data_IF_507967843315
#
_entry.id   IF_507967843315
#
_cell.length_a   1.000
_cell.length_b   1.000
_cell.length_c   1.000
_cell.angle_alpha   90.00
_cell.angle_beta   90.00
_cell.angle_gamma   90.00
#
_symmetry.space_group_name_H-M   'P 1'
#
loop_
_entity.id
_entity.type
_entity.pdbx_description
1 polymer ?
#
# COMPACT_ATOMS: atom_id res chain seq x y z
N UNK A 1 -8.61 -29.90 -65.36
CA UNK A 1 -9.52 -30.04 -63.91
C UNK A 1 -8.55 -29.57 -62.73
N UNK A 2 -8.62 -28.43 -62.33
CA UNK A 2 -8.31 -28.42 -60.76
C UNK A 2 -6.78 -28.84 -60.19
N UNK A 3 -6.08 -27.74 -60.01
CA UNK A 3 -4.29 -27.77 -59.38
C UNK A 3 -5.18 -27.79 -57.59
N UNK A 4 -4.43 -28.11 -56.85
CA UNK A 4 -4.78 -28.20 -55.48
C UNK A 4 -3.98 -27.18 -55.04
N UNK A 5 -4.16 -25.79 -54.16
CA UNK A 5 -3.26 -25.40 -53.48
C UNK A 5 -2.82 -25.67 -51.92
N UNK A 6 -2.07 -26.30 -51.14
CA UNK A 6 -2.22 -25.85 -49.88
C UNK A 6 -1.94 -24.93 -49.17
N UNK A 7 -2.75 -24.38 -48.59
CA UNK A 7 -2.16 -22.76 -48.17
C UNK A 7 -1.69 -23.19 -46.32
N UNK A 8 -0.21 -23.16 -46.04
CA UNK A 8 0.18 -23.33 -45.27
C UNK A 8 -0.09 -22.00 -43.73
N UNK A 9 -1.10 -21.81 -42.90
CA UNK A 9 -1.13 -21.30 -42.04
C UNK A 9 -0.14 -20.96 -40.53
N UNK A 10 0.47 -20.09 -41.07
CA UNK A 10 1.87 -19.95 -39.37
C UNK A 10 0.72 -19.04 -38.20
N UNK A 11 0.87 -19.79 -37.48
CA UNK A 11 0.13 -19.39 -36.28
C UNK A 11 1.21 -18.36 -35.60
N UNK A 12 0.91 -17.36 -35.73
CA UNK A 12 1.75 -16.07 -35.09
C UNK A 12 1.46 -16.16 -33.49
N UNK A 13 2.07 -16.86 -32.41
CA UNK A 13 2.06 -16.86 -31.42
C UNK A 13 2.59 -15.01 -30.90
N UNK A 14 1.37 -14.08 -30.53
CA UNK A 14 1.53 -13.14 -29.77
C UNK A 14 2.23 -13.15 -28.48
N UNK A 15 3.02 -12.84 -28.08
CA UNK A 15 3.75 -12.64 -26.69
C UNK A 15 2.88 -11.34 -26.26
N UNK A 16 2.32 -11.45 -25.52
CA UNK A 16 1.48 -10.82 -24.94
C UNK A 16 2.65 -9.91 -23.77
N UNK A 17 3.55 -9.19 -23.66
CA UNK A 17 4.46 -8.65 -22.56
C UNK A 17 3.26 -7.50 -21.62
N UNK A 18 3.22 -8.86 -20.47
CA UNK A 18 2.48 -7.83 -19.59
C UNK A 18 2.92 -6.97 -18.67
N UNK A 19 3.03 -5.34 -19.34
CA UNK A 19 4.03 -4.48 -18.23
C UNK A 19 4.04 -4.88 -17.16
N UNK A 20 5.37 -5.12 -16.45
CA UNK A 20 5.57 -4.87 -14.98
C UNK A 20 4.97 -3.56 -14.56
N UNK A 21 3.88 -3.83 -13.74
CA UNK A 21 3.02 -3.54 -13.04
C UNK A 21 3.68 -2.33 -11.61
N UNK A 22 3.43 -1.19 -12.41
CA UNK A 22 4.63 -0.06 -11.53
C UNK A 22 3.72 -0.18 -10.16
N UNK A 23 4.57 -0.60 -9.04
CA UNK A 23 4.39 -0.28 -7.62
C UNK A 23 4.07 0.67 -6.84
N UNK A 24 3.77 1.78 -7.87
CA UNK A 24 3.21 3.02 -7.56
C UNK A 24 1.58 2.85 -7.10
N UNK A 25 0.55 1.88 -7.67
CA UNK A 25 -0.71 1.68 -7.12
C UNK A 25 -0.20 0.66 -6.23
N UNK A 26 -0.20 1.01 -4.40
CA UNK A 26 -0.48 0.04 -3.18
C UNK A 26 -2.05 -0.41 -3.15
N UNK A 27 -2.57 0.32 -2.87
CA UNK A 27 -4.01 0.24 -2.46
C UNK A 27 -5.12 0.91 -2.87
N UNK A 28 -6.31 0.75 -3.16
CA UNK A 28 -7.20 1.66 -3.53
C UNK A 28 -9.13 1.15 -2.76
N UNK A 29 -9.50 0.04 -3.70
CA UNK A 29 -10.81 -0.68 -3.45
C UNK A 29 -10.12 -2.56 -3.01
N UNK A 30 -8.69 -2.84 -3.22
CA UNK A 30 -8.53 -3.90 -2.96
C UNK A 30 -7.08 -3.49 -2.96
N UNK A 31 -5.58 -4.49 -2.73
CA UNK A 31 -4.86 -4.71 -3.07
C UNK A 31 -4.41 -4.03 -3.90
N UNK A 32 -3.53 -4.02 -4.83
CA UNK A 32 -2.59 -3.64 -6.34
C UNK A 32 -1.78 -4.98 -6.55
N UNK A 33 -1.38 -5.64 -7.54
CA UNK A 33 -0.88 -6.39 -7.59
C UNK A 33 0.47 -6.71 -7.54
N UNK A 34 0.53 -7.34 -6.57
CA UNK A 34 2.50 -7.92 -5.95
C UNK A 34 2.22 -7.35 -4.46
N UNK A 35 1.12 -6.39 -4.25
CA UNK A 35 0.88 -6.04 -2.67
C UNK A 35 0.33 -7.13 -1.95
N UNK A 36 0.88 -7.42 -0.64
CA UNK A 36 0.44 -8.39 0.41
C UNK A 36 -0.23 -7.47 1.32
N UNK A 37 -1.08 -7.94 2.53
CA UNK A 37 -1.13 -7.63 3.69
C UNK A 37 -0.51 -8.57 4.50
N UNK A 38 0.61 -8.43 5.08
CA UNK A 38 1.44 -9.60 5.96
C UNK A 38 1.20 -8.28 7.23
N UNK A 39 0.87 -9.89 8.48
CA UNK A 39 0.10 -9.81 9.70
C UNK A 39 1.18 -9.34 10.29
N UNK A 40 0.58 -8.53 11.60
CA UNK A 40 1.45 -8.04 12.61
C UNK A 40 0.75 -9.01 13.76
N UNK A 41 1.13 -9.85 14.56
CA UNK A 41 0.40 -10.12 15.89
C UNK A 41 0.28 -9.02 16.96
N UNK A 42 -1.23 -8.73 17.30
CA UNK A 42 -2.28 -7.85 17.77
C UNK A 42 -2.16 -6.54 16.75
N UNK A 43 -2.23 -6.23 15.46
CA UNK A 43 -2.90 -6.03 14.89
C UNK A 43 -4.21 -6.64 14.09
N UNK A 44 -5.29 -6.17 13.69
CA UNK A 44 -6.45 -6.41 12.85
C UNK A 44 -6.41 -5.09 11.59
N UNK A 45 -6.69 -6.01 10.33
CA UNK A 45 -6.76 -5.24 9.34
C UNK A 45 -7.69 -6.03 8.32
N UNK A 46 -8.71 -5.42 8.29
CA UNK A 46 -10.21 -6.11 7.01
C UNK A 46 -9.71 -5.14 5.86
N UNK A 47 -9.45 -5.95 5.10
CA UNK A 47 -9.16 -5.70 3.49
C UNK A 47 -10.39 -5.24 2.81
N UNK A 48 -10.88 -4.56 2.19
CA UNK A 48 -11.93 -3.85 0.97
C UNK A 48 -13.31 -3.79 2.06
N UNK A 49 -13.06 -3.28 3.43
CA UNK A 49 -14.09 -2.87 4.12
C UNK A 49 -15.28 -1.96 3.47
N UNK A 50 -16.81 -2.60 3.81
CA UNK A 50 -17.85 -2.00 3.34
C UNK A 50 -18.32 -0.80 4.21
N UNK A 51 -17.57 0.52 3.92
CA UNK A 51 -17.85 1.42 4.86
C UNK A 51 -19.18 2.59 4.25
N UNK A 52 -20.10 2.40 5.42
CA UNK A 52 -21.27 2.89 4.71
C UNK A 52 -21.43 4.76 4.25
N UNK A 53 -22.33 4.85 2.88
CA UNK A 53 -22.09 6.21 2.56
C UNK A 53 -21.07 6.56 1.82
N UNK A 54 -19.98 5.58 1.19
CA UNK A 54 -19.20 5.72 0.61
C UNK A 54 -18.81 4.66 -0.46
N UNK A 55 -18.55 4.83 -1.85
CA UNK A 55 -17.63 3.91 -2.65
C UNK A 55 -16.62 3.02 -2.09
N UNK A 56 -15.79 4.03 -1.70
CA UNK A 56 -14.81 3.61 -1.02
C UNK A 56 -14.58 2.23 0.12
N UNK A 57 -13.40 1.40 -0.27
CA UNK A 57 -13.48 -0.30 0.26
C UNK A 57 -12.50 0.20 1.17
N UNK A 58 -12.00 1.10 2.09
CA UNK A 58 -10.64 1.15 2.59
C UNK A 58 -10.23 -0.09 3.36
N UNK A 59 -9.04 -0.17 3.60
CA UNK A 59 -8.52 -0.92 5.31
C UNK A 59 -8.89 -0.75 6.05
N UNK A 60 -9.84 -1.01 6.86
CA UNK A 60 -10.06 -1.31 8.14
C UNK A 60 -9.18 -1.43 9.55
N UNK A 61 -8.00 -0.74 10.34
CA UNK A 61 -7.00 -0.81 11.05
C UNK A 61 -7.37 -0.82 12.46
N UNK A 62 -6.54 -2.21 13.13
CA UNK A 62 -7.03 -2.11 15.07
C UNK A 62 -5.78 -2.38 15.18
N UNK A 63 -4.99 -1.22 15.87
CA UNK A 63 -3.66 -1.75 15.99
C UNK A 63 -3.46 -1.51 17.68
N UNK A 64 -2.97 -2.19 17.95
CA UNK A 64 -2.40 -2.37 20.03
C UNK A 64 -0.96 -1.97 19.52
N UNK A 65 -0.55 -1.58 20.73
CA UNK A 65 0.47 -1.23 21.18
C UNK A 65 1.32 -1.36 20.34
N UNK A 66 2.50 0.05 19.71
CA UNK A 66 3.59 -0.42 18.51
C UNK A 66 3.10 -1.15 17.95
N UNK A 67 2.23 -1.83 17.64
CA UNK A 67 1.55 -2.54 16.11
C UNK A 67 0.89 -1.87 14.87
N UNK A 68 0.34 -2.52 13.91
CA UNK A 68 -0.20 -1.88 12.93
C UNK A 68 -0.21 -2.48 11.59
N UNK A 69 -0.80 -2.01 10.96
CA UNK A 69 -0.57 -2.78 9.54
C UNK A 69 0.35 -2.56 8.66
N UNK A 70 0.47 -3.60 8.32
CA UNK A 70 2.13 -3.91 7.21
C UNK A 70 1.40 -4.36 5.92
N UNK A 71 2.29 -3.65 4.62
CA UNK A 71 1.98 -3.47 3.46
C UNK A 71 2.89 -4.13 2.74
N UNK A 72 3.32 -5.57 2.45
CA UNK A 72 4.73 -5.78 1.63
C UNK A 72 4.24 -5.96 0.18
N UNK A 73 5.96 -6.04 -0.89
CA UNK A 73 5.26 -6.50 -1.85
C UNK A 73 7.21 -7.05 -1.99
N UNK A 74 7.58 -7.82 -3.10
CA UNK A 74 8.65 -8.10 -3.43
C UNK A 74 9.71 -6.60 -4.04
N UNK A 75 10.64 -6.60 -3.18
CA UNK A 75 12.39 -5.41 -3.46
C UNK A 75 11.89 -4.95 -4.34
N UNK A 76 11.14 -3.41 -4.80
CA UNK A 76 11.28 -2.75 -5.62
C UNK A 76 11.80 -1.00 -5.59
N UNK A 77 12.89 -1.14 -6.53
CA UNK A 77 13.80 0.23 -6.33
C UNK A 77 12.40 1.71 -6.55
N UNK A 78 12.70 2.45 -5.67
CA UNK A 78 11.77 3.67 -5.20
C UNK A 78 12.20 5.58 -6.24
N UNK A 79 13.58 4.66 -7.32
CA UNK A 79 13.78 6.05 -7.39
C UNK A 79 12.99 7.03 -8.53
N UNK A 80 12.27 5.69 -9.10
CA UNK A 80 11.31 6.83 -10.19
C UNK A 80 9.83 8.06 -9.38
N UNK A 81 10.04 7.91 -7.58
CA UNK A 81 9.05 7.92 -6.86
C UNK A 81 9.91 9.32 -6.20
N UNK A 82 8.84 10.69 -5.59
CA UNK A 82 8.98 11.60 -5.08
C UNK A 82 8.13 11.36 -3.83
N UNK A 83 7.24 10.70 -3.42
CA UNK A 83 6.83 10.34 -2.17
C UNK A 83 5.54 9.55 -2.34
N UNK A 84 4.90 9.45 -1.23
CA UNK A 84 4.02 8.02 -0.72
C UNK A 84 2.51 8.89 -0.05
N UNK A 85 1.51 9.10 -1.12
CA UNK A 85 0.26 9.65 -0.74
C UNK A 85 -0.72 8.28 -0.01
N UNK A 86 -1.56 8.95 0.66
CA UNK A 86 -2.67 8.03 0.70
C UNK A 86 -3.90 8.67 1.58
N UNK A 87 -5.34 8.11 1.64
CA UNK A 87 -6.42 8.66 2.31
C UNK A 87 -6.41 8.05 3.64
N UNK A 88 -6.79 8.86 4.93
CA UNK A 88 -6.74 8.35 6.33
C UNK A 88 -8.00 8.82 7.18
N UNK A 89 -8.92 7.91 7.52
CA UNK A 89 -10.10 8.80 8.53
C UNK A 89 -9.73 7.72 9.55
N UNK A 90 -10.59 8.16 10.91
CA UNK A 90 -10.81 7.45 11.78
C UNK A 90 -12.38 8.18 12.66
N UNK A 91 -13.49 7.49 13.24
CA UNK A 91 -14.72 7.89 13.50
C UNK A 91 -14.45 8.66 14.96
N UNK A 92 -13.03 7.70 15.58
CA UNK A 92 -13.29 7.77 17.37
C UNK A 92 -12.19 8.34 17.48
N UNK A 93 -12.25 9.17 18.42
CA UNK A 93 -11.45 10.20 19.20
C UNK A 93 -10.19 10.64 19.10
N UNK A 94 -8.57 10.85 19.18
CA UNK A 94 -7.74 11.44 18.38
C UNK A 94 -6.49 10.47 18.35
N UNK A 95 -5.64 9.83 17.65
CA UNK A 95 -4.25 9.73 17.74
C UNK A 95 -3.15 9.61 16.59
N UNK A 96 -2.49 8.96 17.12
CA UNK A 96 -1.21 9.30 16.15
C UNK A 96 -0.62 8.10 15.39
N UNK A 97 -0.03 7.90 14.28
CA UNK A 97 0.36 6.37 13.54
C UNK A 97 1.36 6.96 12.96
N UNK A 98 2.75 6.16 12.73
CA UNK A 98 4.24 6.17 12.18
C UNK A 98 3.97 5.57 10.87
N UNK A 99 4.49 6.59 9.66
CA UNK A 99 4.71 5.78 8.59
C UNK A 99 6.36 5.44 8.24
N UNK A 100 6.24 4.36 8.33
CA UNK A 100 7.69 3.87 7.93
C UNK A 100 7.76 2.62 6.49
N UNK A 101 8.94 3.19 6.33
CA UNK A 101 9.50 2.37 4.93
C UNK A 101 10.20 0.69 5.61
N UNK A 102 10.01 0.27 4.76
CA UNK A 102 10.54 -1.97 5.14
C UNK A 102 11.75 -1.93 4.05
N UNK A 103 12.55 -2.22 4.69
CA UNK A 103 13.92 -2.38 3.17
C UNK A 103 14.81 -3.99 3.73
N UNK A 104 14.53 -5.14 3.13
CA UNK A 104 14.93 -6.50 3.47
C UNK A 104 14.07 -6.72 4.94
N UNK A 105 13.04 -6.81 4.96
CA UNK A 105 11.94 -6.67 6.01
C UNK A 105 12.16 -6.08 7.22
N UNK A 106 12.70 -5.12 7.23
CA UNK A 106 13.48 -4.70 8.93
C UNK A 106 13.18 -2.95 8.44
N UNK A 107 12.41 -2.18 9.38
CA UNK A 107 12.11 -0.80 9.17
C UNK A 107 13.49 -0.02 9.22
N UNK A 108 13.62 0.77 8.08
CA UNK A 108 14.61 1.97 7.63
C UNK A 108 15.48 2.72 9.46
N UNK A 109 16.58 2.69 9.74
CA UNK A 109 16.49 2.86 11.38
C UNK A 109 16.43 4.55 11.34
N UNK A 110 15.79 5.20 12.26
CA UNK A 110 15.23 6.71 12.66
C UNK A 110 14.97 7.13 11.77
N UNK A 111 13.87 6.77 10.68
CA UNK A 111 13.06 7.37 9.48
C UNK A 111 11.61 6.89 10.11
N UNK A 112 10.79 8.13 9.95
CA UNK A 112 9.62 7.87 10.28
C UNK A 112 8.72 9.22 10.01
N UNK A 113 7.91 9.26 9.34
CA UNK A 113 6.72 9.95 9.59
C UNK A 113 5.59 9.85 10.29
N UNK A 114 5.37 11.24 11.65
CA UNK A 114 4.17 11.00 12.43
C UNK A 114 2.97 11.17 11.69
N UNK A 115 1.43 10.66 11.84
CA UNK A 115 0.31 11.22 10.95
C UNK A 115 -0.48 11.61 12.09
N UNK A 116 -1.64 12.23 12.51
CA UNK A 116 -2.24 12.72 13.51
C UNK A 116 -3.26 11.83 12.71
N UNK A 117 -4.65 11.48 13.52
CA UNK A 117 -5.28 10.79 13.58
C UNK A 117 -6.85 11.65 14.20
N UNK A 118 -7.55 12.44 13.81
CA UNK A 118 -8.67 13.36 14.26
C UNK A 118 -10.12 12.56 13.65
N UNK A 119 -10.82 12.67 14.19
CA UNK A 119 -12.44 13.15 13.44
C UNK A 119 -12.25 14.01 12.58
N UNK A 120 -13.35 14.06 11.75
CA UNK A 120 -13.49 15.13 10.71
C UNK A 120 -13.56 14.76 9.29
N UNK A 121 -13.82 12.94 8.99
CA UNK A 121 -13.59 12.15 7.47
C UNK A 121 -12.15 12.08 6.91
N UNK A 122 -12.22 12.24 5.22
CA UNK A 122 -11.03 11.86 4.91
C UNK A 122 -9.87 13.11 4.62
N UNK A 123 -8.81 12.57 5.31
CA UNK A 123 -7.36 13.39 5.23
C UNK A 123 -6.69 12.86 3.97
N UNK A 124 -6.42 13.47 3.01
CA UNK A 124 -4.87 13.11 2.32
C UNK A 124 -3.35 13.55 3.13
N UNK A 125 -2.95 12.73 3.10
CA UNK A 125 -1.38 12.96 3.26
C UNK A 125 -0.62 12.35 2.27
N UNK A 126 0.35 13.33 2.51
CA UNK A 126 1.40 12.58 1.68
C UNK A 126 3.27 13.00 2.03
N UNK A 127 3.60 12.13 1.86
CA UNK A 127 4.88 11.99 2.76
C UNK A 127 6.29 11.56 1.91
N UNK A 128 6.96 12.85 1.68
CA UNK A 128 7.70 12.64 1.23
C UNK A 128 9.51 11.18 1.22
N UNK A 129 9.42 11.18 0.15
CA UNK A 129 10.31 9.28 0.94
C UNK A 129 11.50 9.67 0.92
N UNK A 130 12.48 10.90 1.10
CA UNK A 130 13.17 11.50 2.05
C UNK A 130 12.74 11.62 3.71
N UNK A 131 11.73 11.24 4.18
CA UNK A 131 11.11 11.95 5.28
C UNK A 131 11.54 10.29 5.92
N UNK A 132 11.03 9.11 4.81
CA UNK A 132 11.10 8.03 5.29
C UNK A 132 12.52 7.11 5.07
N UNK A 133 13.72 7.85 4.57
CA UNK A 133 14.91 7.25 4.46
C UNK A 133 14.64 6.38 3.10
N UNK A 134 13.85 6.37 2.51
CA UNK A 134 13.23 5.41 1.31
C UNK A 134 13.49 6.13 0.31
N UNK A 135 14.27 7.40 -0.32
CA UNK A 135 14.54 7.80 -1.86
C UNK A 135 15.82 6.98 -2.49
N UNK A 136 15.67 6.36 -3.60
CA UNK A 136 16.86 6.35 -4.41
C UNK A 136 17.25 4.68 -3.58
N UNK A 137 16.51 3.68 -3.04
CA UNK A 137 16.21 3.17 -2.30
C UNK A 137 15.58 1.82 -3.26
N UNK A 138 16.23 0.32 -2.68
CA UNK A 138 14.94 -1.07 -2.82
C UNK A 138 14.02 -1.24 -1.50
N UNK A 139 13.49 -1.00 -1.31
CA UNK A 139 12.02 -1.07 -0.44
C UNK A 139 11.13 -2.24 -0.40
N UNK A 140 10.67 -3.17 0.21
CA UNK A 140 9.86 -3.87 0.09
C UNK A 140 8.68 -3.91 1.47
N UNK A 141 8.22 -2.60 1.33
CA UNK A 141 6.78 -2.62 2.17
C UNK A 141 6.79 -1.42 3.35
N UNK A 142 6.00 -1.19 3.58
CA UNK A 142 5.46 -0.04 4.55
C UNK A 142 4.96 -0.13 5.84
N UNK A 143 5.03 0.33 6.66
CA UNK A 143 4.42 -0.21 7.91
C UNK A 143 3.28 1.34 8.39
N UNK A 144 2.11 1.22 9.01
CA UNK A 144 1.04 2.24 9.34
C UNK A 144 1.37 2.01 11.05
N UNK A 145 1.85 2.14 11.53
CA UNK A 145 2.05 2.06 13.22
C UNK A 145 1.53 2.39 14.20
N UNK A 146 1.16 2.03 15.32
CA UNK A 146 0.46 2.93 16.35
C UNK A 146 1.54 3.61 17.18
N UNK A 147 1.51 4.51 17.63
CA UNK A 147 2.91 5.74 17.98
C UNK A 147 2.67 4.99 19.67
N UNK A 148 2.06 4.28 20.45
CA UNK A 148 1.41 4.23 21.54
C UNK A 148 1.77 2.97 22.31
N UNK A 149 1.72 2.78 23.37
CA UNK A 149 1.19 1.35 24.32
C UNK A 149 0.03 1.03 24.01
N UNK A 150 -0.98 1.83 24.31
CA UNK A 150 -2.40 1.89 23.90
C UNK A 150 -3.00 1.61 22.34
N UNK A 151 -4.03 1.37 22.37
CA UNK A 151 -4.57 0.49 21.35
C UNK A 151 -4.44 2.25 20.82
N UNK A 152 -4.14 2.30 19.28
CA UNK A 152 -4.55 3.57 18.76
C UNK A 152 -6.42 3.83 18.14
N UNK A 153 -7.09 4.87 17.89
CA UNK A 153 -8.06 4.65 17.47
C UNK A 153 -8.35 3.64 16.29
N UNK A 154 -9.69 3.09 15.74
CA UNK A 154 -9.46 2.66 15.02
C UNK A 154 -9.83 3.27 13.56
N UNK A 155 -9.04 3.41 12.43
CA UNK A 155 -8.66 4.06 11.35
C UNK A 155 -9.47 3.26 9.97
N UNK A 156 -9.44 4.01 9.56
CA UNK A 156 -9.51 3.84 7.74
C UNK A 156 -8.46 3.98 6.81
N UNK A 157 -7.79 3.54 5.72
CA UNK A 157 -7.22 3.88 5.30
C UNK A 157 -6.75 3.27 3.60
N UNK A 158 -6.82 4.37 2.65
CA UNK A 158 -7.19 3.55 1.45
C UNK A 158 -6.29 4.50 0.40
N UNK A 159 -6.19 4.49 -0.99
CA UNK A 159 -5.78 5.23 -1.75
C UNK A 159 -4.30 5.53 -1.93
N UNK A 160 -3.66 4.22 -1.21
CA UNK A 160 -2.31 4.30 -1.29
C UNK A 160 -1.14 4.44 -2.34
N UNK A 161 -0.74 5.39 -2.96
CA UNK A 161 0.43 5.23 -4.01
C UNK A 161 1.51 6.11 -3.30
N UNK A 162 2.85 5.46 -4.33
CA UNK A 162 3.39 5.78 -4.55
C UNK A 162 3.33 7.03 -6.30
N UNK A 163 4.68 8.01 -5.77
CA UNK A 163 4.33 8.70 -6.54
C UNK A 163 6.00 9.49 -6.97
#
# INVERSE_FOLDING_TARGET
>A
MKTLAFAAALLAASFQTTPAVSPGAVYSNALANGWENWKWDGAEAALSFELGGTARKPIRVEAQGYKGLYLHHAGFDTKPFVGLSFLVQTGEGTGQIRVIAISGGKPIPDKQKLVKLAPGGWTKVDVPLSDLGAANKVIDGIWFQNDGADPAPRFYITDIMFH
#
